data_IF_273325870837
#
_entry.id   IF_273325870837
#
_cell.length_a   1.000
_cell.length_b   1.000
_cell.length_c   1.000
_cell.angle_alpha   90.00
_cell.angle_beta   90.00
_cell.angle_gamma   90.00
#
_symmetry.space_group_name_H-M   'P 1'
#
loop_
_entity.id
_entity.type
_entity.pdbx_description
1 polymer ?
#
# COMPACT_ATOMS: atom_id res chain seq x y z
N UNK A 1 -8.94 -17.08 -68.68
CA UNK A 1 -9.78 -17.15 -67.18
C UNK A 1 -8.41 -17.35 -66.37
N UNK A 2 -7.91 -15.86 -65.72
CA UNK A 2 -6.64 -16.03 -64.98
C UNK A 2 -7.51 -15.85 -63.38
N UNK A 3 -7.07 -17.03 -62.67
CA UNK A 3 -7.54 -17.10 -61.11
C UNK A 3 -6.21 -16.55 -60.38
N UNK A 4 -6.93 -15.18 -59.92
CA UNK A 4 -6.27 -14.32 -58.72
C UNK A 4 -6.45 -15.35 -57.36
N UNK A 5 -5.20 -15.73 -56.69
CA UNK A 5 -4.94 -15.58 -55.50
C UNK A 5 -4.31 -14.51 -55.17
N UNK A 6 -5.67 -14.44 -53.79
CA UNK A 6 -5.80 -13.72 -52.78
C UNK A 6 -4.98 -14.55 -51.52
N UNK A 7 -3.14 -14.24 -51.28
CA UNK A 7 -2.46 -14.66 -50.28
C UNK A 7 -2.93 -13.51 -49.03
N UNK A 8 -3.71 -14.19 -47.89
CA UNK A 8 -4.04 -13.37 -46.49
C UNK A 8 -2.63 -13.10 -46.02
N UNK A 9 -1.99 -12.33 -45.84
CA UNK A 9 -0.78 -11.95 -45.28
C UNK A 9 -1.61 -11.70 -43.23
N UNK A 10 -1.74 -12.35 -42.84
CA UNK A 10 -1.91 -12.77 -41.13
C UNK A 10 -0.53 -12.05 -40.53
N UNK A 11 -0.92 -11.00 -40.19
CA UNK A 11 0.43 -10.45 -39.20
C UNK A 11 0.21 -10.40 -37.66
N UNK A 12 0.81 -11.43 -36.65
CA UNK A 12 0.97 -11.54 -35.48
C UNK A 12 1.12 -10.45 -34.94
N UNK A 13 0.22 -9.55 -34.62
CA UNK A 13 -0.54 -8.34 -33.83
C UNK A 13 -0.33 -8.52 -32.35
N UNK A 14 -0.16 -10.34 -31.52
CA UNK A 14 -0.27 -10.16 -30.33
C UNK A 14 0.77 -10.06 -29.83
N UNK A 15 1.84 -10.07 -29.69
CA UNK A 15 3.27 -10.22 -28.94
C UNK A 15 3.78 -8.90 -28.19
N UNK A 16 2.84 -8.02 -28.45
CA UNK A 16 3.57 -6.64 -28.03
C UNK A 16 3.00 -6.33 -26.78
N UNK A 17 1.73 -6.67 -26.62
CA UNK A 17 1.22 -5.89 -25.19
C UNK A 17 1.69 -6.68 -24.30
N UNK A 18 1.85 -7.64 -24.15
CA UNK A 18 2.58 -8.19 -22.81
C UNK A 18 3.59 -7.86 -22.17
N UNK A 19 4.83 -7.64 -23.01
CA UNK A 19 6.31 -6.89 -22.59
C UNK A 19 5.77 -5.52 -22.04
N UNK A 20 4.74 -4.45 -23.03
CA UNK A 20 4.91 -3.35 -22.76
C UNK A 20 4.36 -2.96 -20.83
N UNK A 21 2.98 -4.33 -20.61
CA UNK A 21 2.26 -4.42 -19.48
C UNK A 21 3.49 -4.92 -18.51
N UNK A 22 4.58 -5.99 -18.31
CA UNK A 22 5.57 -6.25 -17.67
C UNK A 22 6.50 -4.81 -17.13
N UNK A 23 7.09 -4.42 -18.20
CA UNK A 23 7.23 -3.24 -18.61
C UNK A 23 7.48 -1.94 -17.34
N UNK A 24 6.13 -1.36 -17.37
CA UNK A 24 5.36 -0.35 -16.87
C UNK A 24 5.01 -0.90 -15.45
N UNK A 25 4.77 -2.10 -15.14
CA UNK A 25 4.48 -2.75 -13.57
C UNK A 25 5.65 -2.69 -12.94
N UNK A 26 6.76 -2.79 -13.79
CA UNK A 26 7.94 -3.08 -12.99
C UNK A 26 8.77 -1.59 -12.80
N UNK A 27 8.61 -0.56 -13.58
CA UNK A 27 8.55 0.97 -13.41
C UNK A 27 7.64 1.27 -11.94
N UNK A 28 6.27 0.78 -12.32
CA UNK A 28 5.75 1.27 -11.36
C UNK A 28 6.52 0.82 -10.05
N UNK A 29 6.68 0.10 -9.22
CA UNK A 29 7.19 -0.80 -8.65
C UNK A 29 8.32 -0.02 -8.10
N UNK A 30 9.72 0.07 -9.20
CA UNK A 30 10.97 0.78 -8.33
C UNK A 30 9.81 2.38 -8.18
N UNK A 31 9.22 3.40 -8.46
CA UNK A 31 8.99 4.38 -8.05
C UNK A 31 8.61 4.18 -6.63
N UNK A 32 6.93 3.20 -6.75
CA UNK A 32 6.60 3.41 -5.27
C UNK A 32 7.76 2.59 -4.40
N UNK A 33 9.04 1.99 -4.43
CA UNK A 33 9.78 1.74 -3.49
C UNK A 33 10.70 2.65 -3.03
N UNK A 34 11.17 3.78 -4.00
CA UNK A 34 11.86 4.73 -3.78
C UNK A 34 11.31 5.60 -2.53
N UNK A 35 9.82 6.16 -2.88
CA UNK A 35 9.25 7.20 -2.17
C UNK A 35 8.75 5.74 -0.86
N UNK A 36 8.48 4.57 -0.91
CA UNK A 36 7.99 3.80 0.47
C UNK A 36 9.01 4.14 1.39
N UNK A 37 10.97 4.14 0.94
CA UNK A 37 12.11 3.89 1.72
C UNK A 37 12.09 5.20 1.55
N UNK A 38 11.95 6.29 1.29
CA UNK A 38 12.08 7.82 1.65
C UNK A 38 10.77 8.28 3.63
N UNK A 39 9.46 8.08 3.07
CA UNK A 39 8.41 6.94 4.25
C UNK A 39 9.17 6.94 5.28
N UNK A 40 10.16 5.39 5.33
CA UNK A 40 10.13 4.78 6.22
C UNK A 40 11.41 5.43 6.92
N UNK A 41 12.24 6.26 5.92
CA UNK A 41 13.52 7.00 6.57
C UNK A 41 12.71 8.26 7.56
N UNK A 42 12.05 8.99 6.83
CA UNK A 42 11.03 10.27 7.67
C UNK A 42 10.15 9.49 8.84
N UNK A 43 9.77 7.95 8.86
CA UNK A 43 9.24 7.67 10.13
C UNK A 43 9.98 7.33 11.25
N UNK A 44 11.33 6.33 10.87
CA UNK A 44 12.81 6.64 11.75
C UNK A 44 13.78 7.59 12.12
N UNK A 45 13.22 8.38 11.41
CA UNK A 45 13.30 10.21 11.89
C UNK A 45 12.45 10.58 13.56
N UNK A 46 11.15 10.40 13.08
CA UNK A 46 10.59 10.63 14.46
C UNK A 46 10.59 9.76 15.20
N UNK A 47 10.70 8.54 14.87
CA UNK A 47 10.67 7.43 16.07
C UNK A 47 11.86 5.88 15.80
N UNK A 48 12.41 6.66 16.15
CA UNK A 48 13.82 5.28 15.92
C UNK A 48 12.80 3.83 16.36
N UNK A 49 12.67 3.81 17.25
CA UNK A 49 12.06 2.75 18.04
C UNK A 49 10.96 1.64 16.94
N UNK A 50 10.72 2.12 16.09
CA UNK A 50 10.00 1.41 14.84
C UNK A 50 11.10 0.73 14.19
N UNK A 51 12.15 0.21 14.48
CA UNK A 51 13.03 -0.61 14.14
C UNK A 51 12.94 -1.32 14.50
N UNK A 52 12.61 -1.35 15.95
CA UNK A 52 11.65 -3.33 16.48
C UNK A 52 10.72 -3.76 15.69
N UNK A 53 9.74 -3.13 15.32
CA UNK A 53 9.12 -3.61 14.40
C UNK A 53 9.00 -3.93 12.98
N UNK A 54 10.21 -3.73 12.51
CA UNK A 54 10.85 -3.92 11.13
C UNK A 54 11.20 -5.25 11.70
N UNK A 55 12.13 -5.07 12.94
CA UNK A 55 12.68 -6.68 12.51
C UNK A 55 12.02 -7.98 13.43
N UNK A 56 10.96 -7.19 13.89
CA UNK A 56 10.00 -8.46 14.26
C UNK A 56 9.19 -8.58 13.61
N UNK A 57 9.09 -8.51 12.06
CA UNK A 57 7.85 -8.91 11.40
C UNK A 57 8.56 -9.64 9.85
N UNK A 58 7.54 -10.29 9.76
CA UNK A 58 7.87 -11.50 8.63
C UNK A 58 7.77 -10.74 7.52
N UNK A 59 6.98 -9.66 7.20
CA UNK A 59 6.53 -8.69 6.12
C UNK A 59 5.91 -7.33 6.68
N UNK A 60 6.17 -6.35 5.99
CA UNK A 60 5.70 -5.14 5.98
C UNK A 60 5.20 -4.47 4.77
N UNK A 61 4.11 -3.73 5.09
CA UNK A 61 3.87 -2.83 3.82
C UNK A 61 3.88 -1.71 4.09
N UNK A 62 4.29 -1.01 3.03
CA UNK A 62 4.45 0.77 3.16
C UNK A 62 4.06 1.58 2.07
N UNK A 63 3.10 2.53 2.26
CA UNK A 63 1.69 3.14 1.38
C UNK A 63 2.83 4.29 1.83
N UNK A 64 3.45 5.46 0.88
CA UNK A 64 4.08 6.26 1.14
C UNK A 64 3.55 7.74 1.13
N UNK A 65 1.93 7.20 0.37
CA UNK A 65 1.07 8.72 0.24
C UNK A 65 -0.49 7.94 0.26
N UNK A 66 -1.34 8.14 1.46
CA UNK A 66 -2.87 8.02 0.91
C UNK A 66 -3.09 9.31 1.25
N UNK A 67 -3.80 9.59 -0.07
CA UNK A 67 -4.94 10.64 0.22
C UNK A 67 -6.36 10.57 -0.05
N UNK A 68 -6.95 11.48 0.75
CA UNK A 68 -8.11 11.50 1.49
C UNK A 68 -8.79 12.44 1.37
N UNK A 69 -10.07 12.45 0.87
CA UNK A 69 -10.93 13.77 0.14
C UNK A 69 -11.98 13.14 0.34
N UNK A 70 -12.70 14.23 0.30
CA UNK A 70 -14.72 14.49 0.34
C UNK A 70 -15.39 15.06 1.13
N UNK A 71 -16.20 15.52 0.66
CA UNK A 71 -17.28 16.18 1.28
C UNK A 71 -19.09 15.36 1.49
N UNK A 72 -19.30 15.39 2.48
CA UNK A 72 -20.52 14.67 3.24
C UNK A 72 -20.20 13.02 2.74
N UNK A 73 -19.98 12.55 1.89
CA UNK A 73 -19.20 11.19 0.99
C UNK A 73 -17.99 11.27 1.28
N UNK A 74 -16.66 10.82 2.18
CA UNK A 74 -15.44 10.63 1.33
C UNK A 74 -14.73 9.59 0.66
N UNK A 75 -13.47 9.21 1.17
CA UNK A 75 -12.80 8.60 0.77
C UNK A 75 -11.11 8.38 0.13
N UNK A 76 -10.50 7.42 0.95
CA UNK A 76 -9.01 7.16 0.69
C UNK A 76 -8.73 6.58 -0.14
N UNK A 77 -7.18 6.57 -0.67
CA UNK A 77 -6.49 5.84 -1.97
C UNK A 77 -4.81 5.88 -1.93
N UNK A 78 -4.56 5.05 -2.01
CA UNK A 78 -2.87 5.34 -1.65
C UNK A 78 -2.32 3.96 -2.67
N UNK A 79 -1.45 4.03 -3.19
CA UNK A 79 -0.54 2.68 -3.34
C UNK A 79 1.21 2.94 -2.54
N UNK A 80 1.46 1.42 -2.51
CA UNK A 80 2.32 1.47 -1.62
C UNK A 80 2.84 -0.21 -1.99
N UNK A 81 4.13 -0.67 -1.55
CA UNK A 81 4.86 -1.74 -1.58
C UNK A 81 4.73 -2.43 -0.14
N UNK A 82 4.84 -3.93 -0.76
CA UNK A 82 4.88 -4.93 0.15
C UNK A 82 6.43 -5.62 0.55
N UNK A 83 7.17 -5.32 1.44
CA UNK A 83 8.29 -6.18 2.14
C UNK A 83 8.20 -7.03 2.26
N UNK A 84 8.70 -8.51 1.86
CA UNK A 84 9.10 -9.86 2.66
C UNK A 84 10.99 -9.66 2.63
N UNK A 85 11.64 -10.10 3.27
CA UNK A 85 12.90 -10.47 3.87
C UNK A 85 13.67 -9.14 2.66
N UNK A 86 13.68 -7.86 3.38
CA UNK A 86 13.83 -6.90 2.39
C UNK A 86 13.65 -6.56 1.24
N UNK A 87 12.52 -7.41 0.37
CA UNK A 87 13.02 -7.36 -1.13
C UNK A 87 11.53 -6.79 -1.14
N UNK A 88 10.86 -5.58 -2.53
CA UNK A 88 9.56 -5.88 -2.83
C UNK A 88 9.26 -6.97 -3.30
N UNK A 89 8.11 -7.57 -2.78
CA UNK A 89 7.32 -8.64 -3.03
C UNK A 89 6.03 -8.29 -3.68
N UNK A 90 4.67 -7.27 -3.99
CA UNK A 90 3.63 -7.12 -4.05
C UNK A 90 3.82 -5.46 -4.46
N UNK A 91 3.02 -4.65 -5.29
CA UNK A 91 2.39 -3.88 -5.02
C UNK A 91 0.89 -3.95 -4.40
N UNK A 92 0.87 -2.63 -3.72
CA UNK A 92 -0.20 -2.76 -2.75
C UNK A 92 -1.09 -1.34 -3.18
N UNK A 93 -2.73 -1.91 -3.32
CA UNK A 93 -3.80 -0.48 -3.40
C UNK A 93 -4.52 -0.72 -2.56
N UNK A 94 -4.17 0.31 -1.76
CA UNK A 94 -5.12 0.86 -0.60
C UNK A 94 -6.41 1.68 -1.05
N UNK A 95 -7.44 1.33 -0.68
CA UNK A 95 -8.96 2.12 -1.03
C UNK A 95 -9.48 1.78 0.75
N UNK A 96 -10.67 3.50 0.62
CA UNK A 96 -11.45 3.26 1.88
C UNK A 96 -12.51 4.13 1.37
N UNK A 97 -13.79 3.57 1.95
CA UNK A 97 -15.00 5.05 1.67
C UNK A 97 -15.40 5.10 3.15
N UNK A 98 -15.62 6.08 3.62
CA UNK A 98 -15.69 7.10 4.31
C UNK A 98 -16.98 7.94 4.38
N UNK A 99 -18.00 7.44 5.59
CA UNK A 99 -19.10 8.61 5.43
C UNK A 99 -19.18 9.39 6.79
N UNK A 100 -19.26 10.69 6.39
CA UNK A 100 -18.70 11.55 7.10
C UNK A 100 -18.53 13.25 7.21
N UNK A 101 -18.36 14.11 7.91
CA UNK A 101 -18.23 15.21 7.76
C UNK A 101 -16.56 16.14 7.68
N UNK A 102 -16.20 15.22 6.52
CA UNK A 102 -14.73 15.82 6.36
C UNK A 102 -14.31 16.72 5.44
N UNK A 103 -14.01 17.71 6.60
CA UNK A 103 -13.57 19.59 5.55
C UNK A 103 -12.54 19.15 5.14
N UNK A 104 -11.82 19.34 3.67
CA UNK A 104 -10.59 19.12 3.04
C UNK A 104 -10.25 18.21 1.88
N UNK A 105 -8.83 18.05 1.98
CA UNK A 105 -8.07 16.95 1.69
C UNK A 105 -7.38 17.33 2.81
N UNK A 106 -6.34 15.51 3.12
CA UNK A 106 -5.19 15.16 3.92
C UNK A 106 -4.66 13.77 3.57
N UNK A 107 -3.50 13.74 4.06
CA UNK A 107 -2.50 13.36 3.08
C UNK A 107 -1.77 12.74 4.24
N UNK A 108 -1.53 11.80 4.06
CA UNK A 108 -0.87 10.27 5.12
C UNK A 108 0.10 9.47 4.77
N UNK A 109 1.33 9.02 5.35
CA UNK A 109 1.71 7.89 5.00
C UNK A 109 1.42 6.73 5.74
N UNK A 110 1.11 5.41 5.25
CA UNK A 110 0.53 4.14 6.14
C UNK A 110 1.59 3.49 5.94
N UNK A 111 1.47 2.39 7.33
CA UNK A 111 2.64 0.97 7.75
C UNK A 111 1.71 0.67 7.92
N UNK A 112 1.99 -0.87 7.85
CA UNK A 112 1.07 -2.12 8.07
C UNK A 112 2.18 -3.12 8.46
N UNK A 113 3.16 -3.55 9.30
CA UNK A 113 4.14 -4.59 10.17
C UNK A 113 3.07 -5.81 10.47
N UNK A 114 3.38 -6.98 10.02
CA UNK A 114 2.85 -8.41 10.01
C UNK A 114 4.18 -9.08 11.03
N UNK A 115 3.31 -9.74 12.50
CA UNK A 115 4.24 -9.91 12.78
C UNK A 115 4.76 -11.71 13.02
N UNK A 116 3.70 -12.15 12.23
CA UNK A 116 3.64 -13.78 11.96
C UNK A 116 3.04 -14.49 10.59
N UNK A 117 3.58 -15.39 10.00
CA UNK A 117 3.39 -15.66 8.85
C UNK A 117 1.66 -15.90 8.72
N UNK A 118 0.91 -16.64 9.33
CA UNK A 118 -0.44 -16.09 9.30
C UNK A 118 -1.40 -14.76 9.26
N UNK A 119 -0.70 -13.95 9.91
CA UNK A 119 -1.49 -12.54 9.36
C UNK A 119 -0.76 -11.92 8.09
N UNK A 120 0.30 -12.27 8.04
CA UNK A 120 0.59 -12.18 6.60
C UNK A 120 0.00 -12.75 5.08
N UNK A 121 -0.10 -14.13 5.66
CA UNK A 121 -0.31 -14.69 4.32
C UNK A 121 -1.93 -14.70 4.21
N UNK A 122 -2.99 -14.29 5.64
CA UNK A 122 -4.11 -13.37 5.19
C UNK A 122 -4.29 -12.12 4.63
N UNK A 123 -3.55 -11.38 5.31
CA UNK A 123 -3.56 -10.16 4.08
C UNK A 123 -3.22 -10.64 2.46
N UNK A 124 -2.00 -11.83 2.04
CA UNK A 124 -1.88 -11.77 0.67
C UNK A 124 -2.20 -12.42 0.05
N UNK A 125 -3.74 -13.07 0.37
CA UNK A 125 -5.09 -13.99 0.19
C UNK A 125 -6.28 -12.79 -1.05
N UNK A 126 -5.10 -11.35 -1.06
CA UNK A 126 -6.25 -10.31 -1.69
C UNK A 126 -7.36 -9.85 -1.18
N UNK A 127 -8.06 -8.55 -1.85
CA UNK A 127 -9.37 -8.23 -1.17
C UNK A 127 -9.31 -8.24 0.51
N UNK A 128 -8.06 -8.12 1.57
CA UNK A 128 -7.84 -7.84 2.53
C UNK A 128 -8.59 -6.51 3.22
N UNK A 129 -9.54 -6.37 4.31
CA UNK A 129 -10.14 -5.43 4.48
C UNK A 129 -10.17 -5.50 6.19
N UNK A 130 -9.67 -4.31 6.54
CA UNK A 130 -9.56 -4.23 8.10
C UNK A 130 -11.07 -3.80 8.64
N UNK A 131 -10.98 -4.59 9.74
CA UNK A 131 -12.16 -4.49 10.52
C UNK A 131 -12.11 -3.16 10.52
N UNK A 132 -13.89 -2.79 11.07
CA UNK A 132 -14.09 -1.43 11.46
C UNK A 132 -13.70 -0.93 12.64
N UNK A 133 -13.32 -1.59 13.90
CA UNK A 133 -12.41 -1.34 15.06
C UNK A 133 -10.98 -1.51 14.98
N UNK A 134 -10.44 -1.28 13.82
CA UNK A 134 -9.11 -1.64 13.96
C UNK A 134 -9.16 0.10 13.68
N UNK A 135 -7.62 0.44 14.63
CA UNK A 135 -7.19 1.81 14.33
C UNK A 135 -5.75 1.78 13.98
N UNK A 136 -5.22 3.10 13.69
CA UNK A 136 -3.68 2.78 13.32
C UNK A 136 -3.32 4.03 14.59
N UNK A 137 -1.42 3.55 14.58
CA UNK A 137 -1.47 4.51 16.41
C UNK A 137 -0.53 6.12 14.70
N UNK A 138 -0.93 7.17 15.44
CA UNK A 138 -0.18 8.30 14.88
C UNK A 138 0.90 8.21 15.20
N UNK A 139 2.11 8.76 14.49
CA UNK A 139 3.98 8.94 14.25
C UNK A 139 3.73 9.90 15.25
N UNK A 140 4.47 9.72 16.58
CA UNK A 140 5.02 11.11 17.11
C UNK A 140 6.50 9.92 17.87
N UNK A 141 7.22 11.29 18.40
CA UNK A 141 8.37 10.33 18.93
C UNK A 141 8.00 9.63 19.94
N UNK A 142 8.75 8.61 19.92
CA UNK A 142 8.54 7.29 21.62
C UNK A 142 7.26 6.84 20.89
N UNK A 143 6.27 6.65 20.11
CA UNK A 143 4.85 6.25 20.09
C UNK A 143 5.19 4.71 20.04
N UNK A 144 6.19 4.12 19.69
CA UNK A 144 6.31 2.88 19.18
C UNK A 144 6.83 2.02 20.38
N UNK A 145 7.31 2.80 21.44
CA UNK A 145 7.52 1.63 22.78
C UNK A 145 6.15 1.51 23.29
N UNK A 146 5.18 1.91 23.18
CA UNK A 146 4.22 1.77 24.31
C UNK A 146 3.07 0.92 22.64
N UNK A 147 3.32 0.41 21.35
CA UNK A 147 2.52 0.00 20.59
C UNK A 147 2.92 -1.30 20.41
N UNK A 148 1.66 -1.94 20.02
CA UNK A 148 1.80 -3.38 19.87
C UNK A 148 1.39 -3.79 18.64
N UNK A 149 1.62 -5.15 18.33
CA UNK A 149 0.90 -6.26 17.59
C UNK A 149 -0.39 -6.49 18.13
N UNK A 150 -1.33 -6.21 17.52
CA UNK A 150 -2.94 -6.84 17.88
C UNK A 150 -3.30 -7.63 16.67
N UNK A 151 -3.72 -8.85 16.69
CA UNK A 151 -4.19 -9.91 16.19
C UNK A 151 -2.86 -9.97 15.11
N UNK A 152 -1.90 -10.18 15.33
CA UNK A 152 -0.38 -10.36 14.51
C UNK A 152 -0.52 -9.01 13.84
N UNK A 153 -0.38 -7.58 14.13
CA UNK A 153 -0.46 -6.70 13.14
C UNK A 153 -0.33 -5.49 13.50
N UNK A 154 0.23 -4.33 13.53
CA UNK A 154 0.87 -3.11 13.86
C UNK A 154 0.49 -2.06 12.50
N UNK A 155 -0.69 -0.92 12.98
CA UNK A 155 -0.69 -0.32 11.68
C UNK A 155 -0.34 1.30 12.21
N UNK A 156 0.64 2.00 11.67
CA UNK A 156 1.31 3.70 12.18
C UNK A 156 0.42 4.21 11.05
N UNK A 157 0.56 5.55 11.41
CA UNK A 157 0.44 6.71 9.95
C UNK A 157 0.92 8.08 10.44
N UNK A 158 1.56 8.26 9.47
CA UNK A 158 2.29 9.91 9.82
C UNK A 158 1.42 10.47 8.77
N UNK A 159 0.85 11.80 9.37
CA UNK A 159 0.87 13.19 8.56
C UNK A 159 1.19 13.78 7.42
N UNK A 160 1.09 14.15 6.47
CA UNK A 160 2.00 15.10 5.75
C UNK A 160 1.64 16.31 5.80
N UNK A 161 2.01 17.14 6.53
CA UNK A 161 1.52 18.48 6.48
C UNK A 161 0.38 19.42 7.06
N UNK A 162 0.61 18.44 8.41
CA UNK A 162 -0.51 18.41 9.28
C UNK A 162 -0.89 17.94 10.64
N UNK A 163 -1.38 18.39 11.71
CA UNK A 163 -1.57 17.22 12.96
C UNK A 163 -2.67 16.38 12.49
N UNK A 164 -2.20 15.23 12.69
CA UNK A 164 -3.64 14.04 12.23
C UNK A 164 -3.49 13.42 13.64
N UNK A 165 -4.76 13.48 14.71
CA UNK A 165 -4.96 13.39 15.90
C UNK A 165 -4.97 11.51 16.22
N UNK A 166 -5.77 10.95 15.20
CA UNK A 166 -5.93 9.74 14.58
C UNK A 166 -6.42 9.35 13.21
N UNK A 167 -5.96 8.47 12.83
CA UNK A 167 -6.19 7.92 11.29
C UNK A 167 -7.14 6.78 11.77
N UNK A 168 -8.60 7.15 11.45
CA UNK A 168 -9.38 5.86 11.20
C UNK A 168 -9.16 5.45 10.13
N UNK A 169 -8.56 4.06 10.53
CA UNK A 169 -8.31 2.96 9.24
C UNK A 169 -9.01 1.85 8.94
N UNK A 170 -10.62 1.67 9.85
CA UNK A 170 -11.32 0.77 9.78
C UNK A 170 -11.75 0.66 8.26
N UNK A 171 -12.40 -0.33 8.03
CA UNK A 171 -13.19 -0.39 6.44
C UNK A 171 -12.16 -0.54 5.13
N UNK A 172 -10.81 0.09 5.32
CA UNK A 172 -10.02 0.12 4.62
C UNK A 172 -9.85 -1.33 3.95
N UNK A 173 -9.65 -1.02 2.33
CA UNK A 173 -9.51 -2.64 1.23
C UNK A 173 -8.12 -2.21 1.15
N UNK A 174 -7.47 -3.79 0.57
CA UNK A 174 -6.27 -3.48 0.69
C UNK A 174 -6.42 -4.55 -0.80
N UNK A 175 -5.37 -3.88 -1.98
CA UNK A 175 -5.51 -4.95 -3.20
C UNK A 175 -4.08 -5.37 -3.09
N UNK A 176 -3.66 -6.39 -3.79
CA UNK A 176 -2.11 -7.08 -4.13
C UNK A 176 -2.39 -7.13 -5.70
N UNK A 177 -1.51 -6.38 -6.29
CA UNK A 177 -0.87 -6.42 -7.78
C UNK A 177 0.25 -6.64 -8.15
N UNK A 178 0.59 -7.61 -8.61
CA UNK A 178 2.01 -8.37 -9.50
C UNK A 178 2.36 -9.42 -8.69
N UNK A 179 1.86 -10.22 -9.25
CA UNK A 179 3.12 -11.76 -9.00
C UNK A 179 2.86 -12.05 -10.65
#
# INVERSE_FOLDING_TARGET
MKKLLFSAFITPLALTSTLALSAWEKDESVELDVKAQEALTEFKAVDPEVESFISQSVGYVVIPTVGKAGFGIGGARGKGVLYENGAVTAVVTLTQLSIGFQWGGQAYSEFLFFQDTPSLSNFKRGNYELGAQVSAVAITAGVSADAAFVNGMAIFTHAKGGLMYEASVGGQKFKLEGK
#
